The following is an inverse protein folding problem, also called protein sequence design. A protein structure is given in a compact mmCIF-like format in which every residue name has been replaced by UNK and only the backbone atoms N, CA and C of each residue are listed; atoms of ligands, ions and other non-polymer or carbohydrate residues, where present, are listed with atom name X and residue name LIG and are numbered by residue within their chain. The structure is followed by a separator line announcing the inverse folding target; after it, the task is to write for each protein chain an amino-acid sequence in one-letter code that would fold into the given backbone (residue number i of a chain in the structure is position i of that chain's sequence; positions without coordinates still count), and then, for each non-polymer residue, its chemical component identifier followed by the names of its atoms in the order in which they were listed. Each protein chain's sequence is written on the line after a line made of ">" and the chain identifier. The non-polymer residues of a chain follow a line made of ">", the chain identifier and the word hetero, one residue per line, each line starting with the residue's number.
data_IF_217213549581
#
_entry.id   IF_217213549581
#
_cell.length_a   1.000
_cell.length_b   1.000
_cell.length_c   1.000
_cell.angle_alpha   90.00
_cell.angle_beta   90.00
_cell.angle_gamma   90.00
#
_symmetry.space_group_name_H-M   'P 1'
#
loop_
_entity.id
_entity.type
_entity.pdbx_description
1 polymer ?
#
# COMPACT_ATOMS: atom_id res chain seq x y z
N UNK A 1 30.20 -5.73 -32.11
CA UNK A 1 28.59 -5.64 -31.89
C UNK A 1 28.51 -6.78 -31.17
N UNK A 2 29.01 -8.43 -30.94
CA UNK A 2 28.90 -8.89 -29.97
C UNK A 2 29.71 -8.42 -28.11
N UNK A 3 30.44 -7.83 -28.58
CA UNK A 3 31.38 -7.19 -27.08
C UNK A 3 30.27 -6.62 -26.52
N UNK A 4 29.21 -5.73 -27.51
CA UNK A 4 28.43 -4.52 -26.61
C UNK A 4 27.68 -5.04 -26.03
N UNK A 5 27.10 -5.93 -26.67
CA UNK A 5 25.77 -6.66 -26.11
C UNK A 5 25.97 -7.82 -24.85
N UNK A 6 26.89 -8.43 -24.97
CA UNK A 6 27.70 -8.87 -23.49
C UNK A 6 27.26 -7.74 -22.52
N UNK A 7 28.25 -6.78 -22.53
CA UNK A 7 28.61 -6.10 -21.52
C UNK A 7 26.99 -5.65 -20.78
N UNK A 8 26.51 -5.11 -22.40
CA UNK A 8 24.95 -4.85 -21.94
C UNK A 8 24.16 -6.19 -20.91
N UNK A 9 24.36 -6.91 -21.12
CA UNK A 9 23.67 -8.39 -20.55
C UNK A 9 23.89 -8.19 -18.97
N UNK A 10 25.15 -8.53 -19.02
CA UNK A 10 25.66 -8.78 -17.38
C UNK A 10 25.52 -7.39 -16.71
N UNK A 11 25.17 -6.03 -17.09
CA UNK A 11 25.20 -4.90 -16.75
C UNK A 11 23.53 -5.07 -16.51
N UNK A 12 22.49 -5.20 -16.85
CA UNK A 12 21.33 -5.72 -16.99
C UNK A 12 20.58 -6.59 -15.73
N UNK A 13 21.91 -7.66 -15.68
CA UNK A 13 21.69 -9.13 -14.93
C UNK A 13 21.59 -8.44 -13.49
N UNK A 14 23.28 -7.66 -13.42
CA UNK A 14 22.98 -6.99 -11.86
C UNK A 14 22.29 -6.20 -11.78
N UNK A 15 21.85 -5.08 -12.35
CA UNK A 15 20.83 -4.33 -12.06
C UNK A 15 19.23 -5.02 -11.75
N UNK A 16 18.89 -6.41 -12.22
CA UNK A 16 17.69 -6.87 -11.93
C UNK A 16 18.54 -7.90 -10.80
N UNK A 17 18.99 -8.19 -10.13
CA UNK A 17 20.10 -8.99 -9.07
C UNK A 17 19.45 -7.75 -7.40
N UNK A 18 20.09 -6.53 -8.04
CA UNK A 18 20.22 -5.40 -6.92
C UNK A 18 18.66 -5.27 -6.59
N UNK A 19 18.02 -4.66 -7.64
CA UNK A 19 16.70 -4.31 -8.15
C UNK A 19 15.69 -5.37 -7.15
N UNK A 20 15.94 -6.25 -7.58
CA UNK A 20 15.12 -7.76 -6.65
C UNK A 20 15.44 -7.70 -5.03
N UNK A 21 16.75 -7.38 -4.71
CA UNK A 21 16.77 -8.04 -3.54
C UNK A 21 16.22 -6.57 -2.65
N UNK A 22 16.06 -5.20 -2.74
CA UNK A 22 16.25 -4.27 -2.38
C UNK A 22 14.63 -3.49 -2.27
N UNK A 23 13.76 -4.45 -3.51
CA UNK A 23 12.57 -4.42 -3.57
C UNK A 23 11.96 -5.44 -2.35
N UNK A 24 12.17 -6.74 -2.04
CA UNK A 24 11.80 -8.21 -1.44
C UNK A 24 12.47 -7.47 0.18
N UNK A 25 13.61 -6.73 0.07
CA UNK A 25 13.81 -6.79 1.54
C UNK A 25 12.65 -5.29 2.30
N UNK A 26 12.58 -4.29 1.20
CA UNK A 26 11.33 -3.16 1.43
C UNK A 26 10.08 -3.50 1.37
N UNK A 27 9.48 -4.65 0.54
CA UNK A 27 8.76 -5.61 0.99
C UNK A 27 7.98 -6.22 2.15
N UNK A 28 9.10 -6.94 2.93
CA UNK A 28 8.80 -7.34 4.30
C UNK A 28 8.83 -6.47 4.79
N UNK A 29 9.80 -5.21 5.35
CA UNK A 29 9.95 -4.67 5.73
C UNK A 29 8.58 -3.69 6.01
N UNK A 30 7.77 -3.56 5.09
CA UNK A 30 6.46 -2.66 5.03
C UNK A 30 5.51 -3.35 5.22
N UNK A 31 5.35 -4.31 4.70
CA UNK A 31 3.91 -5.87 5.10
C UNK A 31 4.24 -5.96 6.52
N UNK A 32 5.45 -6.07 7.77
CA UNK A 32 6.04 -6.64 8.70
C UNK A 32 5.35 -4.89 9.42
N UNK A 33 5.59 -3.65 8.68
CA UNK A 33 4.90 -2.98 9.58
C UNK A 33 3.23 -2.31 9.63
N UNK A 34 3.02 -3.04 8.08
CA UNK A 34 1.60 -2.82 8.01
C UNK A 34 0.75 -3.51 9.29
N UNK A 35 1.54 -4.80 9.21
CA UNK A 35 0.73 -5.97 10.23
C UNK A 35 0.76 -5.22 11.58
N UNK A 36 2.08 -4.84 11.82
CA UNK A 36 1.66 -4.16 13.45
C UNK A 36 0.90 -2.61 13.51
N UNK A 37 0.59 -2.25 12.59
CA UNK A 37 0.06 -0.89 12.86
C UNK A 37 -1.56 -1.97 12.64
N UNK A 38 -1.87 -2.31 11.90
CA UNK A 38 -3.14 -3.41 11.79
C UNK A 38 -3.65 -4.15 13.40
N UNK A 39 -2.60 -4.76 13.84
CA UNK A 39 -2.79 -5.39 14.79
C UNK A 39 -2.83 -5.19 16.16
N UNK A 40 -1.80 -4.04 16.46
CA UNK A 40 -1.44 -3.52 17.62
C UNK A 40 -2.23 -1.98 17.89
N UNK A 41 -2.35 -1.15 16.92
CA UNK A 41 -2.92 0.07 16.65
C UNK A 41 -3.90 0.49 16.63
N UNK A 42 -4.60 -0.14 15.25
CA UNK A 42 -5.81 0.21 14.68
C UNK A 42 -7.23 -1.16 15.12
N UNK A 43 -6.33 -2.31 15.85
CA UNK A 43 -7.10 -3.35 16.14
C UNK A 43 -7.90 -3.46 14.60
N UNK A 44 -7.62 -3.34 13.35
CA UNK A 44 -8.49 -3.72 12.66
C UNK A 44 -8.09 -4.47 11.51
N UNK A 45 -7.87 -5.89 11.91
CA UNK A 45 -7.51 -6.82 11.01
C UNK A 45 -8.37 -7.34 10.01
N UNK A 46 -7.99 -7.14 8.84
CA UNK A 46 -9.43 -7.43 7.44
C UNK A 46 -8.39 -8.47 6.92
N UNK A 47 -9.24 -9.52 5.83
CA UNK A 47 -8.98 -9.91 4.90
C UNK A 47 -8.10 -9.37 3.81
N UNK A 48 -8.01 -8.45 3.71
CA UNK A 48 -7.44 -7.42 2.84
C UNK A 48 -5.58 -7.58 3.51
N UNK A 49 -5.17 -7.76 4.58
CA UNK A 49 -4.19 -7.96 5.20
C UNK A 49 -3.26 -9.62 5.27
N UNK A 50 -4.69 -10.20 5.15
CA UNK A 50 -4.19 -11.93 4.53
C UNK A 50 -3.67 -11.90 3.24
N UNK A 51 -4.50 -11.14 2.07
CA UNK A 51 -3.85 -11.29 0.70
C UNK A 51 -3.10 -10.74 0.31
N UNK A 52 -2.48 -9.18 1.72
CA UNK A 52 -1.25 -8.66 1.42
C UNK A 52 -0.25 -9.60 1.80
N UNK A 53 -0.38 -10.62 3.05
CA UNK A 53 0.45 -12.29 3.39
C UNK A 53 0.69 -12.52 1.89
N UNK A 54 -0.44 -12.80 2.01
CA UNK A 54 -0.03 -13.66 0.52
C UNK A 54 0.29 -13.64 -0.79
N UNK A 55 -0.46 -12.69 -1.22
CA UNK A 55 1.17 -11.80 -2.35
C UNK A 55 2.31 -11.82 -1.80
N UNK A 56 2.79 -11.30 -0.75
CA UNK A 56 4.41 -11.08 -0.54
C UNK A 56 5.08 -12.63 -0.66
N UNK A 57 4.46 -13.59 0.13
CA UNK A 57 4.63 -14.95 -0.32
C UNK A 57 5.28 -15.40 -1.79
N UNK A 58 4.06 -15.06 -2.47
CA UNK A 58 3.70 -15.45 -3.48
C UNK A 58 4.68 -14.94 -4.48
N UNK A 59 5.31 -13.38 -4.21
CA UNK A 59 6.39 -12.60 -4.47
C UNK A 59 7.87 -12.87 -3.83
N UNK A 60 7.97 -13.77 -3.08
CA UNK A 60 8.98 -14.41 -2.25
C UNK A 60 9.38 -15.40 -3.67
N UNK A 61 8.47 -16.66 -3.36
CA UNK A 61 8.95 -17.44 -4.52
C UNK A 61 9.21 -17.21 -6.03
N UNK A 62 8.68 -15.92 -6.30
CA UNK A 62 8.80 -15.08 -7.61
C UNK A 62 10.49 -14.59 -7.63
N UNK A 63 10.77 -14.03 -6.93
CA UNK A 63 11.94 -13.66 -6.79
C UNK A 63 13.08 -14.74 -6.36
N UNK A 64 12.68 -15.99 -5.78
CA UNK A 64 13.26 -16.84 -5.61
C UNK A 64 13.78 -17.72 -7.00
N UNK A 65 12.96 -17.87 -7.85
CA UNK A 65 13.25 -18.08 -9.39
C UNK A 65 13.99 -17.43 -10.23
N UNK A 66 14.15 -16.30 -10.01
CA UNK A 66 14.63 -15.11 -10.68
C UNK A 66 15.89 -15.21 -10.37
N UNK A 67 16.28 -15.34 -9.00
CA UNK A 67 17.60 -15.60 -8.73
C UNK A 67 18.25 -16.73 -8.94
N UNK A 68 17.71 -17.58 -8.94
CA UNK A 68 18.06 -19.00 -9.46
C UNK A 68 17.87 -18.85 -10.90
N UNK A 69 17.56 -17.73 -11.92
CA UNK A 69 17.30 -18.16 -13.17
C UNK A 69 19.01 -17.40 -13.44
N UNK A 70 19.46 -15.97 -12.66
CA UNK A 70 20.35 -15.32 -12.45
C UNK A 70 21.72 -16.16 -12.39
N UNK A 71 22.02 -16.49 -11.52
CA UNK A 71 22.74 -17.57 -10.74
C UNK A 71 23.23 -18.44 -12.21
N UNK A 72 22.34 -19.54 -12.76
CA UNK A 72 22.49 -20.25 -13.40
C UNK A 72 23.12 -19.64 -14.68
N UNK A 73 22.93 -18.46 -15.08
CA UNK A 73 22.99 -17.01 -16.21
C UNK A 73 24.38 -16.55 -16.00
N UNK A 74 24.69 -16.48 -14.79
CA UNK A 74 26.23 -16.24 -14.57
C UNK A 74 27.20 -17.44 -14.89
N UNK A 75 26.55 -18.36 -14.07
CA UNK A 75 27.76 -19.77 -14.36
C UNK A 75 27.77 -20.13 -15.83
N UNK A 76 27.46 -19.17 -16.81
CA UNK A 76 27.43 -19.99 -18.39
C UNK A 76 27.12 -21.49 -17.77
N UNK A 77 26.12 -21.56 -17.54
CA UNK A 77 25.49 -23.19 -17.53
C UNK A 77 24.27 -22.95 -18.63
N UNK A 78 23.82 -21.70 -19.03
CA UNK A 78 22.98 -21.75 -20.27
C UNK A 78 23.73 -22.16 -21.42
N UNK A 79 24.82 -22.99 -21.54
CA UNK A 79 25.20 -23.17 -23.01
C UNK A 79 25.05 -25.04 -22.49
N UNK A 80 25.03 -25.87 -21.36
CA UNK A 80 24.89 -27.04 -21.70
C UNK A 80 23.56 -27.32 -21.93
N UNK A 81 22.94 -28.27 -22.54
CA UNK A 81 21.66 -28.84 -23.45
C UNK A 81 21.26 -29.24 -21.85
N UNK A 82 21.18 -29.81 -20.99
CA UNK A 82 20.92 -30.72 -19.67
C UNK A 82 20.76 -29.21 -18.61
N UNK A 83 21.39 -28.49 -18.61
CA UNK A 83 20.89 -26.90 -18.10
C UNK A 83 19.88 -26.17 -18.14
N UNK A 84 19.99 -26.23 -19.80
CA UNK A 84 18.84 -25.00 -20.84
C UNK A 84 17.72 -25.36 -19.98
N UNK A 85 17.06 -27.13 -20.09
CA UNK A 85 16.04 -27.63 -19.66
C UNK A 85 15.75 -27.27 -18.88
N UNK A 86 16.58 -27.10 -17.31
CA UNK A 86 16.06 -27.10 -16.17
C UNK A 86 15.96 -25.29 -15.78
N UNK A 87 16.27 -24.77 -16.90
CA UNK A 87 16.10 -23.21 -16.43
C UNK A 87 14.94 -22.39 -17.08
N UNK A 88 14.38 -23.49 -17.82
CA UNK A 88 13.20 -23.13 -19.18
C UNK A 88 12.30 -23.30 -17.90
N UNK A 89 12.18 -24.59 -17.10
CA UNK A 89 11.40 -24.69 -16.20
C UNK A 89 11.18 -23.67 -14.96
N UNK A 90 12.32 -23.43 -14.64
CA UNK A 90 12.30 -21.99 -13.68
C UNK A 90 11.90 -20.78 -14.27
N UNK A 91 12.50 -20.61 -15.79
CA UNK A 91 11.05 -19.22 -16.05
C UNK A 91 10.02 -19.49 -16.62
N UNK A 92 9.29 -20.60 -16.53
CA UNK A 92 7.89 -21.07 -16.82
C UNK A 92 7.32 -20.53 -15.19
N UNK A 93 8.23 -21.45 -14.35
CA UNK A 93 7.66 -21.28 -12.73
C UNK A 93 7.83 -19.66 -12.80
N UNK A 94 8.95 -18.97 -12.45
CA UNK A 94 8.58 -17.61 -12.73
C UNK A 94 7.70 -16.69 -13.06
N UNK A 95 7.18 -17.18 -14.45
CA UNK A 95 5.83 -16.23 -14.86
C UNK A 95 4.34 -16.97 -14.16
N UNK A 96 4.07 -18.09 -13.72
CA UNK A 96 3.42 -18.97 -13.17
C UNK A 96 3.22 -17.37 -11.65
N UNK A 97 4.20 -17.73 -11.06
CA UNK A 97 4.07 -16.77 -9.36
C UNK A 97 4.09 -15.51 -9.97
N UNK A 98 4.54 -14.78 -11.18
CA UNK A 98 4.05 -13.40 -11.52
C UNK A 98 3.17 -12.89 -11.43
N UNK A 99 2.23 -14.01 -12.32
CA UNK A 99 0.61 -13.76 -12.84
C UNK A 99 0.07 -13.95 -11.52
N UNK A 100 -0.07 -14.57 -10.72
CA UNK A 100 -0.46 -14.92 -8.95
C UNK A 100 -0.18 -14.13 -8.00
N UNK A 101 0.94 -13.45 -8.36
CA UNK A 101 1.37 -11.98 -7.13
C UNK A 101 0.60 -10.92 -7.90
N UNK A 102 0.42 -10.88 -8.86
CA UNK A 102 -0.29 -9.63 -9.37
C UNK A 102 -1.42 -9.53 -8.95
N UNK A 103 -2.13 -10.85 -9.38
CA UNK A 103 -3.35 -11.16 -9.37
C UNK A 103 -4.27 -10.79 -8.06
N UNK A 104 -3.13 -11.44 -6.94
CA UNK A 104 -3.92 -11.79 -5.22
C UNK A 104 -3.63 -10.38 -4.72
N UNK A 105 -2.13 -9.48 -5.37
CA UNK A 105 -2.10 -8.02 -5.34
C UNK A 105 -3.37 -6.85 -5.65
N UNK A 106 -3.79 -7.20 -6.64
CA UNK A 106 -4.70 -6.45 -7.12
C UNK A 106 -5.97 -7.08 -6.47
N UNK A 107 -6.28 -8.00 -5.84
CA UNK A 107 -7.76 -8.62 -5.11
C UNK A 107 -7.21 -7.83 -3.65
N UNK A 108 -6.33 -7.83 -3.12
CA UNK A 108 -5.82 -7.55 -1.50
C UNK A 108 -5.98 -6.10 -1.59
N UNK A 109 -5.88 -5.13 -2.50
CA UNK A 109 -5.77 -3.68 -2.88
C UNK A 109 -7.37 -3.48 -3.23
N UNK A 110 -8.56 -4.35 -4.45
CA UNK A 110 -9.64 -4.29 -4.35
C UNK A 110 -10.19 -4.92 -3.09
N UNK A 111 -10.36 -5.61 -2.05
CA UNK A 111 -11.13 -5.98 -1.15
C UNK A 111 -10.64 -4.02 -0.47
N UNK A 112 -9.05 -3.60 0.42
CA UNK A 112 -9.22 -2.85 0.69
C UNK A 112 -10.51 -1.21 0.29
N UNK A 113 -10.58 -1.25 -0.86
CA UNK A 113 -10.92 -0.02 -1.67
C UNK A 113 -12.75 -0.48 -1.64
N UNK A 114 -12.93 -1.69 -2.03
CA UNK A 114 -14.33 -2.18 -1.26
C UNK A 114 -15.01 -1.74 -0.02
N UNK A 115 -13.92 -1.56 0.85
CA UNK A 115 -14.44 -1.01 2.42
C UNK A 115 -14.49 0.33 2.30
N UNK A 116 -13.75 1.13 1.73
CA UNK A 116 -14.06 2.66 1.35
C UNK A 116 -14.90 3.32 0.55
N UNK A 117 -15.34 2.41 -0.47
CA UNK A 117 -16.49 2.58 -1.36
C UNK A 117 -17.90 2.58 -0.66
N UNK A 118 -18.59 3.90 -1.08
CA UNK A 118 -19.73 3.84 -0.50
C UNK A 118 -20.97 3.93 -1.22
N UNK A 119 -20.80 4.01 -2.58
CA UNK A 119 -21.83 4.23 -3.83
C UNK A 119 -22.07 2.34 -4.69
N UNK A 120 -22.66 2.35 -4.76
CA UNK A 120 -23.07 0.87 -5.02
C UNK A 120 -22.63 0.88 -6.68
N UNK A 121 -23.06 1.80 -7.54
CA UNK A 121 -22.29 1.77 -8.67
C UNK A 121 -21.32 1.40 -8.73
N UNK A 122 -20.42 2.37 -8.00
CA UNK A 122 -18.53 2.20 -8.03
C UNK A 122 -18.30 0.78 -7.39
N UNK A 123 -19.17 0.15 -6.56
CA UNK A 123 -18.68 -1.16 -6.07
C UNK A 123 -18.64 -1.79 -6.87
N UNK A 124 -19.84 -2.28 -7.43
CA UNK A 124 -20.43 -2.62 -9.02
C UNK A 124 -19.07 -3.03 -10.28
N UNK A 125 -19.10 -1.94 -10.21
CA UNK A 125 -17.74 -1.66 -11.41
C UNK A 125 -16.90 -2.18 -11.09
N UNK A 126 -16.36 -1.98 -9.67
CA UNK A 126 -15.00 -2.65 -9.23
C UNK A 126 -14.87 -4.17 -8.99
N UNK A 127 -15.80 -4.56 -8.77
CA UNK A 127 -16.05 -6.32 -8.55
C UNK A 127 -15.96 -6.98 -9.71
N UNK A 128 -16.58 -6.00 -10.65
CA UNK A 128 -16.69 -6.61 -11.84
C UNK A 128 -15.27 -6.68 -12.62
N UNK A 129 -14.10 -5.72 -12.31
CA UNK A 129 -13.47 -5.24 -13.27
C UNK A 129 -12.36 -6.63 -12.55
N UNK A 130 -12.30 -6.60 -11.10
CA UNK A 130 -11.39 -7.30 -10.28
C UNK A 130 -11.54 -8.96 -10.46
N UNK A 131 -13.30 -9.35 -10.56
CA UNK A 131 -13.62 -10.87 -11.04
C UNK A 131 -12.53 -11.01 -12.71
N UNK A 132 -12.73 -10.04 -13.61
CA UNK A 132 -12.93 -10.39 -15.22
C UNK A 132 -11.01 -10.16 -14.93
N UNK A 133 -10.36 -9.40 -14.03
CA UNK A 133 -8.85 -9.75 -13.70
C UNK A 133 -8.18 -10.87 -13.09
N UNK A 134 -9.33 -11.15 -12.50
CA UNK A 134 -9.01 -12.56 -11.50
C UNK A 134 -9.27 -13.78 -12.52
N UNK A 135 -10.17 -14.07 -13.28
CA UNK A 135 -10.50 -15.48 -13.98
C UNK A 135 -9.82 -15.54 -15.39
N UNK A 136 -8.95 -14.13 -15.82
CA UNK A 136 -8.24 -14.00 -17.08
C UNK A 136 -6.95 -14.29 -16.79
N UNK A 137 -6.76 -13.93 -15.04
CA UNK A 137 -5.04 -14.37 -14.52
C UNK A 137 -5.14 -16.12 -14.26
N UNK A 138 -6.16 -16.17 -14.12
CA UNK A 138 -6.24 -18.04 -13.61
C UNK A 138 -6.15 -18.23 -14.69
N UNK A 139 -7.04 -18.22 -16.13
CA UNK A 139 -6.84 -18.81 -17.16
C UNK A 139 -5.24 -18.83 -17.80
N UNK A 140 -5.09 -17.47 -17.93
CA UNK A 140 -3.37 -17.59 -18.54
C UNK A 140 -2.70 -18.03 -17.41
N UNK A 141 -2.38 -18.38 -15.96
CA UNK A 141 -1.85 -19.54 -15.59
C UNK A 141 -2.18 -20.87 -15.89
N UNK A 142 -3.54 -21.33 -16.18
CA UNK A 142 -3.75 -22.77 -16.41
C UNK A 142 -2.93 -22.61 -18.23
N UNK A 143 -3.16 -21.91 -18.84
CA UNK A 143 -3.13 -21.80 -20.20
C UNK A 143 -1.36 -22.11 -20.51
N UNK A 144 -0.51 -21.14 -19.22
CA UNK A 144 0.70 -21.19 -19.16
C UNK A 144 1.36 -22.60 -18.46
N UNK A 145 0.69 -22.76 -17.81
CA UNK A 145 1.49 -24.47 -17.15
C UNK A 145 0.90 -25.66 -17.84
N UNK A 146 -0.25 -25.49 -18.74
CA UNK A 146 -0.68 -26.56 -19.85
C UNK A 146 0.09 -26.20 -21.55
N UNK A 147 0.52 -25.48 -21.63
CA UNK A 147 1.26 -24.71 -23.04
C UNK A 147 1.83 -25.64 -23.88
N UNK A 148 2.05 -27.12 -23.36
CA UNK A 148 2.47 -27.94 -24.17
C UNK A 148 1.68 -30.10 -23.73
N UNK A 149 0.49 -29.45 -22.85
CA UNK A 149 -0.34 -30.61 -22.56
C UNK A 149 0.31 -30.90 -21.14
N UNK A 150 1.10 -31.88 -21.02
CA UNK A 150 2.06 -32.78 -19.71
C UNK A 150 2.89 -31.55 -19.38
N UNK A 151 2.42 -31.42 -17.96
CA UNK A 151 3.24 -30.55 -17.23
C UNK A 151 4.74 -30.93 -16.74
N UNK A 152 4.91 -32.20 -16.90
CA UNK A 152 5.99 -33.33 -16.03
C UNK A 152 6.93 -33.36 -17.24
N UNK A 153 6.56 -32.98 -18.28
CA UNK A 153 7.79 -33.30 -19.47
C UNK A 153 8.00 -31.95 -20.36
N UNK A 154 7.70 -30.88 -19.46
CA UNK A 154 7.95 -29.51 -20.36
C UNK A 154 8.97 -28.97 -20.68
N UNK A 155 10.56 -29.65 -20.60
CA UNK A 155 11.39 -29.43 -20.60
C UNK A 155 12.09 -30.12 -22.14
N UNK A 156 11.02 -31.23 -22.13
CA UNK A 156 11.48 -32.19 -23.44
C UNK A 156 10.41 -31.38 -24.37
N UNK A 157 9.14 -30.91 -24.23
CA UNK A 157 8.39 -30.71 -25.15
C UNK A 157 8.83 -29.08 -25.81
N UNK A 158 9.29 -28.36 -24.62
CA UNK A 158 9.51 -27.00 -25.08
C UNK A 158 10.66 -27.03 -26.32
N UNK A 159 11.59 -28.31 -26.84
CA UNK A 159 12.71 -27.95 -27.48
C UNK A 159 11.97 -29.06 -28.76
N UNK A 160 11.42 -29.95 -28.51
CA UNK A 160 11.17 -30.74 -29.55
C UNK A 160 9.54 -31.41 -30.09
N UNK A 161 8.49 -30.59 -29.54
CA UNK A 161 7.41 -31.47 -29.95
C UNK A 161 6.52 -30.48 -30.70
N UNK A 162 5.66 -31.26 -31.42
CA UNK A 162 4.60 -30.57 -32.57
C UNK A 162 2.97 -30.84 -31.84
N UNK A 163 3.18 -30.77 -30.34
CA UNK A 163 1.59 -30.07 -29.62
C UNK A 163 1.47 -28.88 -28.80
N UNK A 164 2.87 -28.47 -29.20
CA UNK A 164 2.77 -27.06 -27.96
C UNK A 164 1.56 -26.33 -28.91
N UNK A 165 1.38 -25.34 -27.89
CA UNK A 165 0.06 -24.42 -28.50
C UNK A 165 0.81 -23.32 -29.61
N UNK A 166 0.23 -23.24 -30.38
CA UNK A 166 1.03 -21.83 -31.71
C UNK A 166 1.58 -20.50 -30.82
N UNK A 167 2.75 -20.21 -30.81
CA UNK A 167 3.41 -19.15 -30.77
C UNK A 167 2.12 -17.67 -31.01
N UNK A 168 1.72 -17.95 -31.58
CA UNK A 168 0.70 -16.83 -32.10
C UNK A 168 -1.03 -16.57 -31.13
N UNK A 169 -0.93 -17.99 -30.49
CA UNK A 169 -1.75 -17.89 -29.53
C UNK A 169 -1.23 -17.20 -28.07
N UNK A 170 0.13 -17.87 -27.52
CA UNK A 170 0.66 -17.48 -26.56
C UNK A 170 1.02 -15.72 -26.75
N UNK A 171 1.46 -15.40 -27.60
CA UNK A 171 1.61 -13.82 -27.65
C UNK A 171 0.06 -13.30 -27.47
N UNK A 172 -0.73 -14.13 -28.48
CA UNK A 172 -2.38 -13.20 -28.26
C UNK A 172 -3.19 -12.79 -26.84
N UNK A 173 -2.65 -14.26 -26.29
CA UNK A 173 -3.43 -14.20 -24.82
C UNK A 173 -2.41 -13.07 -23.75
N UNK A 174 -1.28 -13.21 -24.39
CA UNK A 174 -0.13 -12.53 -23.36
C UNK A 174 -0.44 -10.54 -23.68
N UNK A 175 -0.67 -10.53 -24.94
CA UNK A 175 -1.31 -9.07 -24.77
C UNK A 175 -2.73 -9.03 -24.79
N UNK A 176 -3.57 -9.85 -24.06
CA UNK A 176 -4.94 -9.73 -23.69
C UNK A 176 -4.79 -9.62 -22.30
N UNK A 177 -4.02 -10.37 -21.83
CA UNK A 177 -3.44 -10.38 -20.30
C UNK A 177 -3.28 -9.31 -20.02
N UNK A 178 -2.18 -8.43 -20.59
CA UNK A 178 -1.14 -6.96 -20.68
C UNK A 178 -2.24 -5.92 -20.57
N UNK A 179 -3.02 -5.97 -21.34
CA UNK A 179 -4.25 -5.41 -21.68
C UNK A 179 -5.35 -4.85 -20.69
N UNK A 180 -5.37 -5.86 -20.26
CA UNK A 180 -6.88 -6.35 -18.97
C UNK A 180 -6.12 -5.82 -17.78
N UNK A 181 -4.98 -6.23 -17.35
CA UNK A 181 -3.84 -5.95 -16.13
C UNK A 181 -3.87 -3.99 -16.26
N UNK A 182 -3.77 -3.68 -17.51
CA UNK A 182 -3.90 -1.77 -17.80
C UNK A 182 -5.51 -1.28 -17.29
N UNK A 183 -6.11 -2.19 -17.63
CA UNK A 183 -7.57 -1.44 -17.76
C UNK A 183 -7.91 -1.33 -15.97
N UNK A 184 -7.88 -2.75 -15.27
CA UNK A 184 -7.58 -2.55 -14.13
C UNK A 184 -7.02 -1.66 -13.49
N UNK A 185 -5.49 -1.17 -13.41
CA UNK A 185 -4.93 -0.43 -13.38
C UNK A 185 -5.44 1.23 -13.28
N UNK A 186 -5.98 1.73 -14.67
CA UNK A 186 -6.45 2.46 -14.40
C UNK A 186 -8.05 2.87 -14.18
N UNK A 187 -8.29 1.87 -13.84
CA UNK A 187 -9.67 1.46 -13.12
C UNK A 187 -9.41 1.90 -11.89
N UNK A 188 -8.55 1.40 -11.51
CA UNK A 188 -8.09 1.69 -9.24
C UNK A 188 -7.35 3.53 -9.46
N UNK A 189 -7.28 3.97 -10.55
CA UNK A 189 -6.82 5.07 -10.53
C UNK A 189 -8.14 6.12 -10.95
N UNK A 190 -9.09 5.83 -11.55
CA UNK A 190 -10.49 6.58 -12.54
C UNK A 190 -11.28 6.80 -11.27
N UNK A 191 -11.67 5.35 -10.73
CA UNK A 191 -13.09 5.24 -9.63
C UNK A 191 -12.19 6.19 -8.50
N UNK A 192 -10.94 6.25 -7.85
CA UNK A 192 -10.81 7.61 -7.15
C UNK A 192 -11.57 8.74 -7.12
N UNK A 193 -10.96 8.74 -8.21
CA UNK A 193 -10.62 10.38 -8.47
C UNK A 193 -11.86 10.68 -8.47
N UNK A 194 -13.07 10.10 -9.11
CA UNK A 194 -14.68 10.50 -9.13
C UNK A 194 -15.03 10.32 -7.93
N UNK A 195 -14.53 9.67 -6.67
CA UNK A 195 -15.07 9.68 -5.42
C UNK A 195 -14.49 11.03 -4.64
N UNK A 196 -13.47 11.28 -4.98
CA UNK A 196 -12.39 12.60 -4.71
C UNK A 196 -13.39 13.98 -4.99
N UNK A 197 -14.14 13.95 -6.10
CA UNK A 197 -14.22 15.31 -6.66
C UNK A 197 -15.74 15.21 -6.26
N UNK A 198 -16.43 14.55 -6.50
CA UNK A 198 -17.80 14.21 -5.51
C UNK A 198 -18.09 14.54 -3.94
N UNK A 199 -17.46 14.44 -2.95
CA UNK A 199 -17.74 13.61 -1.81
C UNK A 199 -16.75 14.45 -0.69
N UNK A 200 -17.45 15.06 0.26
CA UNK A 200 -16.92 15.63 1.47
C UNK A 200 -16.62 13.92 2.34
N UNK A 201 -15.08 13.87 1.62
CA UNK A 201 -14.35 12.70 2.85
C UNK A 201 -13.79 13.25 3.80
N UNK A 202 -13.80 12.74 4.53
CA UNK A 202 -13.10 12.85 5.90
C UNK A 202 -11.39 13.03 5.74
N UNK A 203 -10.24 14.05 5.68
CA UNK A 203 -9.48 13.85 5.46
C UNK A 203 -8.14 13.11 5.26
N UNK A 204 -8.61 11.68 5.76
CA UNK A 204 -7.60 10.36 5.95
C UNK A 204 -8.25 9.81 5.12
N UNK A 205 -9.44 9.73 4.67
CA UNK A 205 -9.74 8.70 3.40
C UNK A 205 -9.33 9.61 2.05
N UNK A 206 -9.56 10.96 1.94
CA UNK A 206 -8.51 11.41 0.57
C UNK A 206 -7.57 10.99 0.57
N UNK A 207 -6.82 11.19 1.16
CA UNK A 207 -5.27 10.56 1.10
C UNK A 207 -4.95 9.36 1.45
N UNK A 208 -5.63 8.53 1.73
CA UNK A 208 -5.47 6.94 1.30
C UNK A 208 -5.55 6.71 -0.40
N UNK A 209 -6.77 7.32 -0.61
CA UNK A 209 -7.40 7.07 -2.09
C UNK A 209 -6.19 8.02 -3.12
N UNK A 210 -5.63 9.08 -2.62
CA UNK A 210 -4.59 9.95 -3.28
C UNK A 210 -3.38 9.02 -3.58
N UNK A 211 -3.02 7.75 -2.62
CA UNK A 211 -1.63 7.13 -2.58
C UNK A 211 -2.56 6.31 -3.29
N UNK A 212 -3.01 5.65 -3.24
CA UNK A 212 -3.54 4.59 -4.18
C UNK A 212 -3.38 4.83 -5.88
N UNK A 213 -4.35 6.47 -6.16
CA UNK A 213 -4.05 6.60 -7.33
C UNK A 213 -2.70 7.02 -8.00
N UNK A 214 -2.08 6.84 -7.09
CA UNK A 214 -0.51 6.95 -7.53
C UNK A 214 0.12 5.66 -8.14
N UNK A 215 -0.52 4.48 -6.95
CA UNK A 215 -0.34 3.09 -6.96
C UNK A 215 -0.45 2.86 -8.58
N UNK A 216 -2.01 2.79 -8.79
CA UNK A 216 -2.31 2.52 -9.74
C UNK A 216 -1.52 3.02 -11.37
N UNK A 217 -1.14 4.52 -11.26
CA UNK A 217 -0.36 5.08 -12.36
C UNK A 217 0.67 4.41 -12.19
N UNK A 218 1.62 4.11 -11.27
CA UNK A 218 3.02 3.37 -11.66
C UNK A 218 2.77 1.82 -11.66
N UNK A 219 2.21 1.47 -11.42
CA UNK A 219 1.50 0.49 -11.81
C UNK A 219 1.24 0.16 -13.97
N UNK A 220 0.54 0.77 -14.22
CA UNK A 220 0.17 0.76 -15.25
C UNK A 220 1.10 1.51 -16.41
N UNK A 221 2.06 2.27 -15.86
CA UNK A 221 3.67 2.57 -16.72
C UNK A 221 4.23 1.18 -16.88
N UNK A 222 4.43 0.18 -15.71
CA UNK A 222 5.42 -1.05 -15.75
C UNK A 222 4.52 -1.96 -16.68
N UNK A 223 3.13 -2.12 -16.66
CA UNK A 223 2.13 -3.24 -17.28
C UNK A 223 2.49 -2.74 -18.44
N UNK A 224 2.56 -1.47 -19.11
CA UNK A 224 2.94 -1.17 -20.45
C UNK A 224 4.00 -1.08 -20.53
N UNK A 225 5.35 -1.38 -20.33
CA UNK A 225 6.67 -1.34 -20.79
C UNK A 225 6.82 -2.77 -20.41
N UNK A 226 5.89 -3.64 -19.97
CA UNK A 226 6.37 -5.39 -19.71
C UNK A 226 5.56 -5.52 -21.47
N UNK A 227 4.58 -5.08 -21.50
CA UNK A 227 4.03 -4.95 -22.92
C UNK A 227 4.52 -4.81 -24.47
N UNK A 228 5.34 -3.97 -24.27
CA UNK A 228 6.24 -3.45 -24.87
C UNK A 228 7.41 -4.40 -25.01
N UNK A 229 8.10 -4.96 -23.86
CA UNK A 229 9.24 -6.20 -24.51
C UNK A 229 8.55 -7.43 -24.27
N UNK A 230 7.43 -7.72 -24.22
CA UNK A 230 6.82 -8.98 -24.22
C UNK A 230 6.99 -9.72 -25.47
N UNK A 231 7.45 -9.07 -26.89
CA UNK A 231 8.04 -9.96 -27.25
C UNK A 231 9.13 -10.54 -27.40
N UNK A 232 10.26 -10.13 -26.33
CA UNK A 232 11.13 -10.54 -26.47
C UNK A 232 11.36 -11.94 -24.79
N UNK A 233 10.19 -11.90 -24.43
CA UNK A 233 9.88 -13.16 -23.80
C UNK A 233 10.14 -14.68 -24.42
N UNK A 234 9.63 -14.78 -25.76
CA UNK A 234 9.18 -15.70 -26.54
C UNK A 234 11.17 -16.27 -26.70
N UNK A 235 11.04 -17.46 -25.86
CA UNK A 235 12.77 -17.88 -26.37
C UNK A 235 12.30 -18.46 -27.79
N UNK A 236 13.16 -17.99 -28.53
CA UNK A 236 13.85 -18.52 -29.68
C UNK A 236 16.12 -19.08 -29.47
N UNK A 237 15.82 -19.76 -30.75
CA UNK A 237 16.86 -20.72 -31.00
C UNK A 237 18.09 -20.45 -30.04
N UNK A 238 18.35 -18.61 -30.05
CA UNK A 238 19.67 -18.21 -29.84
C UNK A 238 19.64 -17.67 -28.33
N UNK A 239 19.50 -18.15 -27.77
CA UNK A 239 19.59 -17.62 -26.39
C UNK A 239 18.62 -16.46 -25.33
N UNK A 240 19.36 -16.24 -24.02
CA UNK A 240 18.24 -15.33 -23.26
C UNK A 240 18.83 -13.79 -24.40
N UNK A 241 17.71 -13.17 -24.83
CA UNK A 241 18.04 -11.43 -25.27
C UNK A 241 17.79 -10.65 -24.25
N UNK A 242 18.49 -9.75 -24.53
CA UNK A 242 18.79 -8.22 -23.61
C UNK A 242 16.87 -7.86 -23.15
N UNK A 243 16.18 -8.27 -24.50
CA UNK A 243 14.92 -7.69 -23.52
C UNK A 243 13.98 -8.40 -23.22
N UNK A 244 14.36 -9.63 -22.82
CA UNK A 244 13.76 -10.59 -21.77
C UNK A 244 14.48 -9.83 -20.33
N UNK A 245 15.95 -9.73 -20.06
CA UNK A 245 15.72 -9.07 -19.54
C UNK A 245 15.34 -7.79 -18.68
N UNK A 246 14.94 -6.77 -19.54
CA UNK A 246 14.13 -5.97 -19.82
C UNK A 246 12.87 -6.03 -19.02
N UNK A 247 12.45 -6.45 -19.92
CA UNK A 247 10.73 -7.27 -19.23
C UNK A 247 10.47 -7.96 -17.84
N UNK A 248 12.01 -8.88 -17.68
CA UNK A 248 11.87 -9.02 -16.12
C UNK A 248 12.10 -8.00 -15.19
N UNK A 249 12.54 -7.51 -15.64
CA UNK A 249 12.65 -6.04 -14.26
C UNK A 249 11.71 -5.09 -14.51
N UNK A 250 10.66 -4.70 -15.16
CA UNK A 250 9.51 -4.36 -15.18
C UNK A 250 8.95 -4.89 -14.32
N UNK A 251 8.50 -6.51 -15.16
CA UNK A 251 7.58 -7.27 -14.23
C UNK A 251 7.70 -7.76 -12.41
N UNK A 252 9.15 -7.58 -12.44
CA UNK A 252 9.89 -7.25 -11.16
C UNK A 252 9.13 -6.37 -10.04
N UNK A 253 9.07 -5.02 -10.99
CA UNK A 253 9.23 -3.26 -10.02
C UNK A 253 7.44 -3.25 -10.03
N UNK A 254 6.62 -3.62 -10.87
CA UNK A 254 5.18 -3.64 -10.89
C UNK A 254 4.70 -4.80 -9.36
N UNK A 255 5.00 -5.44 -8.89
CA UNK A 255 4.27 -6.03 -8.19
C UNK A 255 5.20 -5.63 -6.78
N UNK A 256 6.21 -5.46 -6.83
CA UNK A 256 7.15 -5.31 -5.42
C UNK A 256 7.01 -4.07 -4.95
N UNK A 257 7.55 -2.63 -6.19
CA UNK A 257 6.24 -1.29 -5.81
C UNK A 257 4.86 -1.00 -5.25
N UNK A 258 4.11 -2.21 -6.31
CA UNK A 258 2.81 -2.26 -5.11
C UNK A 258 2.69 -2.89 -4.27
N UNK A 259 3.32 -4.24 -3.89
CA UNK A 259 3.31 -4.28 -2.61
C UNK A 259 3.80 -2.87 -1.17
N UNK A 260 4.57 -2.62 -1.85
CA UNK A 260 5.66 -1.54 -0.85
C UNK A 260 4.36 -0.47 -0.22
N UNK A 261 4.01 0.53 -1.64
CA UNK A 261 3.48 1.50 -1.62
C UNK A 261 1.56 1.08 -0.95
N UNK A 262 1.13 0.15 -1.29
CA UNK A 262 0.17 -0.26 -0.83
C UNK A 262 0.26 -0.55 0.72
N UNK A 263 1.20 -0.82 1.52
CA UNK A 263 1.57 -1.46 2.54
C UNK A 263 1.83 0.24 3.04
N UNK A 264 2.50 1.11 3.01
CA UNK A 264 2.76 2.49 3.19
C UNK A 264 1.87 3.01 3.19
N UNK A 265 0.69 3.19 2.21
CA UNK A 265 -0.56 3.61 2.07
C UNK A 265 -1.63 3.53 3.45
N UNK A 266 -1.30 2.41 4.27
CA UNK A 266 -2.19 2.12 5.38
C UNK A 266 -1.17 2.51 6.91
N UNK A 267 -0.03 2.58 6.65
CA UNK A 267 0.73 3.38 7.91
C UNK A 267 0.57 4.81 8.01
N UNK A 268 0.45 5.65 7.29
CA UNK A 268 0.03 6.87 7.16
C UNK A 268 -0.84 7.49 8.51
N UNK A 269 -1.32 7.51 8.88
CA UNK A 269 -2.09 7.97 10.68
C UNK A 269 -0.96 7.40 11.54
N UNK A 270 0.01 6.47 11.40
CA UNK A 270 0.77 6.42 12.46
C UNK A 270 2.21 7.64 12.12
N UNK A 271 2.69 7.54 11.12
CA UNK A 271 3.76 8.46 10.66
C UNK A 271 3.19 9.48 11.00
N UNK A 272 1.92 10.23 11.28
CA UNK A 272 1.74 11.43 11.24
C UNK A 272 1.43 11.57 13.37
N UNK A 273 1.34 10.46 13.95
CA UNK A 273 1.26 10.48 14.80
C UNK A 273 3.07 10.20 15.82
N UNK A 274 3.48 9.43 15.14
CA UNK A 274 5.12 9.66 15.17
C UNK A 274 5.99 10.64 15.08
N UNK A 275 5.74 11.66 13.89
CA UNK A 275 6.64 12.69 13.65
C UNK A 275 5.88 13.66 14.35
N UNK A 276 4.08 14.02 15.20
CA UNK A 276 3.75 14.78 15.97
C UNK A 276 4.43 14.47 17.46
N UNK A 277 4.66 13.32 17.78
CA UNK A 277 5.24 13.33 19.12
C UNK A 277 6.70 13.06 18.92
N UNK A 278 7.24 13.32 18.25
CA UNK A 278 9.00 13.42 17.86
C UNK A 278 8.81 15.14 17.64
N UNK A 279 8.28 15.68 16.89
CA UNK A 279 8.36 17.23 17.14
C UNK A 279 7.75 17.53 18.34
N UNK A 280 6.58 17.09 18.84
CA UNK A 280 6.77 17.53 20.28
C UNK A 280 7.84 16.94 21.55
N UNK A 281 8.46 15.98 21.24
CA UNK A 281 9.66 15.50 22.13
C UNK A 281 11.00 16.35 21.81
N UNK A 282 11.04 16.55 20.69
CA UNK A 282 12.42 17.68 20.44
C UNK A 282 11.73 19.47 20.66
N UNK A 283 10.52 19.48 20.84
CA UNK A 283 10.26 20.82 21.37
C UNK A 283 11.00 21.42 22.57
N UNK A 284 10.30 19.94 23.10
CA UNK A 284 10.73 19.54 24.69
C UNK A 284 11.87 20.00 25.24
N UNK A 285 12.82 19.41 24.57
CA UNK A 285 14.67 18.96 24.04
C UNK A 285 14.89 20.73 24.34
N UNK A 286 14.19 21.51 23.32
CA UNK A 286 14.82 23.08 22.73
C UNK A 286 14.06 24.04 23.99
N UNK A 287 13.24 23.39 24.98
CA UNK A 287 12.67 24.45 26.06
C UNK A 287 13.50 24.10 27.18
N UNK A 288 14.29 23.08 27.31
CA UNK A 288 14.91 22.96 28.48
C UNK A 288 16.10 23.78 28.62
N UNK A 289 16.45 24.83 27.58
CA UNK A 289 17.76 25.64 27.48
C UNK A 289 17.88 26.80 27.90
N UNK A 290 16.56 27.29 28.57
CA UNK A 290 16.32 28.59 28.86
C UNK A 290 15.82 28.92 30.25
N UNK A 291 15.78 28.29 31.43
CA UNK A 291 15.40 28.29 32.41
C UNK A 291 16.31 28.78 33.09
N UNK A 292 17.43 29.92 33.33
CA UNK A 292 18.49 30.44 34.18
C UNK A 292 18.08 31.51 34.45
N UNK A 293 17.55 32.13 34.90
CA UNK A 293 17.56 33.81 34.96
C UNK A 293 17.00 34.08 36.47
N UNK A 294 16.96 33.58 37.35
CA UNK A 294 16.81 34.11 39.07
C UNK A 294 17.14 34.76 39.04
N UNK A 295 16.96 36.12 39.33
CA UNK A 295 17.86 37.10 39.87
C UNK A 295 17.33 37.72 40.49
N UNK A 296 18.12 37.12 42.13
CA UNK A 296 17.59 37.91 43.44
C UNK A 296 18.17 39.03 43.48
N UNK A 297 17.41 40.38 44.02
CA UNK A 297 17.89 41.57 43.99
C UNK A 297 17.04 42.06 45.32
N UNK A 298 18.00 42.64 46.54
CA UNK A 298 17.38 42.94 47.87
C UNK A 298 16.79 44.25 47.93
N UNK A 299 16.23 44.38 48.42
CA UNK A 299 15.33 45.77 49.26
C UNK A 299 16.43 46.82 49.33
N UNK A 300 15.53 48.35 48.92
CA UNK A 300 16.57 49.04 49.54
C UNK A 300 15.71 50.47 49.50
N UNK A 301 15.29 51.31 50.04
CA UNK A 301 14.09 52.81 50.20
C UNK A 301 14.64 53.41 48.91
N UNK A 302 14.14 54.32 47.87
CA UNK A 302 13.86 55.61 48.03
C UNK A 302 13.01 56.19 47.04
N UNK A 303 12.81 57.46 47.66
CA UNK A 303 11.66 58.38 47.74
C UNK A 303 11.13 59.36 46.00
N UNK A 304 10.33 59.60 45.94
CA UNK A 304 9.92 61.05 45.42
C UNK A 304 9.37 60.60 43.87
N UNK A 305 7.80 60.82 43.24
CA UNK A 305 7.17 61.87 42.58
C UNK A 305 8.24 61.95 41.13
N UNK A 306 6.71 61.99 40.29
CA UNK A 306 5.59 63.20 39.66
C UNK A 306 5.18 62.83 38.46
N UNK A 307 4.06 62.98 38.05
CA UNK A 307 2.94 63.49 36.77
C UNK A 307 3.47 62.53 35.64
N UNK A 308 2.58 62.42 35.07
CA UNK A 308 0.92 62.96 34.55
C UNK A 308 0.32 62.45 33.19
N UNK A 309 -0.86 62.64 33.14
CA UNK A 309 -1.63 62.33 31.51
C UNK A 309 -1.66 60.70 31.20
N UNK A 310 -2.63 60.44 30.91
CA UNK A 310 -4.30 60.56 30.96
C UNK A 310 -5.29 59.95 30.28
N UNK A 311 -6.33 59.44 31.13
CA UNK A 311 -7.41 58.93 30.48
C UNK A 311 -7.47 58.08 30.00
N UNK A 312 -8.77 57.04 29.85
CA UNK A 312 -9.69 57.15 30.18
C UNK A 312 -10.35 55.89 31.31
N UNK A 313 -10.95 55.85 32.78
CA UNK A 313 -11.97 56.05 33.17
C UNK A 313 -12.69 55.21 32.31
N UNK A 314 -14.07 54.26 33.48
CA UNK A 314 -13.95 53.99 34.59
C UNK A 314 -15.24 52.93 34.49
N UNK A 315 -15.58 51.94 35.71
CA UNK A 315 -16.44 51.67 36.90
C UNK A 315 -17.81 51.28 36.50
N UNK A 316 -18.48 50.75 37.06
CA UNK A 316 -18.82 50.05 38.83
C UNK A 316 -20.01 49.11 38.43
N UNK A 317 -19.58 47.71 39.26
CA UNK A 317 -20.24 48.31 40.63
C UNK A 317 -19.27 47.37 42.09
N UNK A 318 -19.01 48.61 43.17
CA UNK A 318 -18.73 47.69 44.08
C UNK A 318 -19.84 47.65 45.14
N UNK A 319 -19.89 47.20 46.43
CA UNK A 319 -20.73 46.96 47.57
C UNK A 319 -20.47 45.53 47.73
N UNK A 320 -20.00 44.73 48.15
CA UNK A 320 -19.53 44.53 49.94
C UNK A 320 -21.18 44.10 50.80
N UNK A 321 -21.08 43.53 51.77
CA UNK A 321 -19.77 42.98 52.87
C UNK A 321 -19.84 41.44 53.16
N UNK A 322 -18.59 41.25 53.87
CA UNK A 322 -18.43 40.15 54.44
C UNK A 322 -18.77 40.13 56.14
N UNK A 323 -19.34 39.66 56.98
CA UNK A 323 -18.15 39.41 58.22
C UNK A 323 -18.51 37.70 58.59
N UNK A 324 -17.46 36.87 58.74
CA UNK A 324 -17.31 35.78 59.78
C UNK A 324 -17.28 34.78 59.49
N UNK A 325 -16.87 34.08 58.52
CA UNK A 325 -15.97 33.06 58.78
C UNK A 325 -16.86 31.24 58.28
N UNK A 326 -17.09 29.74 59.04
CA UNK A 326 -16.10 28.91 57.84
C UNK A 326 -16.98 28.18 57.49
N UNK A 327 -17.23 27.44 56.39
CA UNK A 327 -17.61 26.30 55.92
C UNK A 327 -17.34 25.11 54.49
N UNK A 328 -16.78 24.38 54.93
CA UNK A 328 -16.61 22.80 54.17
C UNK A 328 -17.54 22.45 53.73
N UNK A 329 -17.04 22.37 51.68
CA UNK A 329 -17.74 21.32 51.09
C UNK A 329 -17.51 20.15 51.12
N UNK A 330 -19.04 19.74 51.91
CA UNK A 330 -19.85 18.79 52.14
C UNK A 330 -20.06 18.43 50.54
N UNK A 331 -19.84 17.33 49.59
CA UNK A 331 -21.39 16.79 48.84
C UNK A 331 -21.88 15.72 49.28
N UNK A 332 -23.00 15.87 49.89
CA UNK A 332 -24.23 14.90 49.51
C UNK A 332 -24.97 14.36 48.60
N UNK A 333 -25.14 13.87 47.86
CA UNK A 333 -25.74 13.27 47.18
C UNK A 333 -27.19 13.09 47.70
N UNK A 334 -28.61 13.08 47.16
CA UNK A 334 -29.59 12.31 46.81
C UNK A 334 -30.56 12.54 46.33
N UNK A 335 -30.99 11.77 44.92
CA UNK A 335 -32.63 11.39 45.27
C UNK A 335 -33.56 12.27 44.11
N UNK A 336 -33.39 11.33 42.77
CA UNK A 336 -34.53 12.15 42.00
C UNK A 336 -35.77 11.10 42.72
N UNK A 337 -36.94 11.87 42.93
CA UNK A 337 -38.16 10.90 43.18
C UNK A 337 -39.26 11.21 42.32
N UNK A 338 -39.59 10.29 41.50
CA UNK A 338 -40.75 9.98 40.75
C UNK A 338 -41.85 10.73 41.22
N UNK A 339 -42.62 11.49 40.69
CA UNK A 339 -44.72 12.18 41.34
C UNK A 339 -44.93 11.40 39.96
N UNK A 340 -45.88 10.55 40.63
CA UNK A 340 -47.09 10.11 39.89
C UNK A 340 -48.17 11.19 39.56
N UNK A 341 -49.01 11.70 38.74
CA UNK A 341 -50.05 12.22 38.67
C UNK A 341 -51.52 10.84 38.98
N UNK A 342 -51.91 11.23 39.77
CA UNK A 342 -53.04 10.34 39.52
C UNK A 342 -54.53 10.77 39.71
N UNK A 343 -55.22 10.59 38.36
CA UNK A 343 -56.39 11.20 38.24
C UNK A 343 -58.10 11.13 38.50
N UNK A 344 -59.22 11.75 38.26
CA UNK A 344 -60.54 11.25 38.18
C UNK A 344 -61.39 12.11 37.55
N UNK A 345 -62.53 12.04 37.26
CA UNK A 345 -63.81 10.74 36.67
C UNK A 345 -64.61 11.78 35.91
N UNK A 346 -65.48 10.85 35.55
CA UNK A 346 -67.03 11.21 34.99
C UNK A 346 -66.74 11.13 33.43
N UNK A 347 -67.82 9.94 32.65
CA UNK A 347 -68.80 9.36 32.44
C UNK A 347 -69.55 9.74 31.49
N UNK A 348 -70.46 9.51 30.61
CA UNK A 348 -71.48 8.41 30.00
C UNK A 348 -72.00 8.64 29.07
N UNK A 349 -72.09 7.66 28.26
CA UNK A 349 -73.69 7.38 27.27
C UNK A 349 -73.04 7.81 25.89
N UNK A 350 -73.24 7.73 25.12
CA UNK A 350 -74.36 6.67 24.47
C UNK A 350 -73.94 5.29 23.45
#
# INVERSE_FOLDING_TARGET
>A
MASTDVRELILLGRTLWILLLTLLVLAYVTVCLRLWVRYRITKSAGYDDLAMVATLMLFTFYCAFIIVITLRGADRKLFDPEDIRVTLVYVQLSEVFYILTTTVLKISLGLFFLRVLTKRWQTLLFQIILGVSATYGLFYVISTIFVCGDPTHIADTLLGSKQCLPRAFILSTGYIYGAINVVADWTFVLIPICILIDSDLDRRAKISVSIVMALGAVGSVSSIMRMVHFKGLLFSRTGLRTESVKATIWATAEPGTGIIAASIAILRPLIRNITSSVRSRASMYKSGSSRTRTTYASSEDDTIALTSRGGKSSTHSAVTDDPWSPTVTFGKASTQRFVSIQGRPVGSAV
#
